data_IF_231884382909
#
_entry.id   IF_231884382909
#
_cell.length_a   1.000
_cell.length_b   1.000
_cell.length_c   1.000
_cell.angle_alpha   90.00
_cell.angle_beta   90.00
_cell.angle_gamma   90.00
#
_symmetry.space_group_name_H-M   'P 1'
#
loop_
_entity.id
_entity.type
_entity.pdbx_description
1 polymer ?
#
# COMPACT_ATOMS: atom_id res chain seq x y z
N UNK A 1 -42.85 -28.57 -20.37
CA UNK A 1 -40.96 -28.42 -20.92
C UNK A 1 -41.44 -26.53 -21.04
N UNK A 2 -40.76 -25.99 -20.09
CA UNK A 2 -41.45 -24.58 -19.72
C UNK A 2 -40.28 -24.12 -19.56
N UNK A 3 -40.20 -22.89 -20.82
CA UNK A 3 -38.79 -21.90 -20.85
C UNK A 3 -39.24 -21.01 -19.65
N UNK A 4 -37.86 -20.74 -18.56
CA UNK A 4 -37.38 -20.08 -17.68
C UNK A 4 -36.97 -19.24 -18.39
N UNK A 5 -36.97 -18.22 -19.06
CA UNK A 5 -36.38 -17.07 -19.62
C UNK A 5 -35.00 -16.34 -18.40
N UNK A 6 -33.82 -16.55 -18.29
CA UNK A 6 -33.47 -15.78 -17.55
C UNK A 6 -32.93 -14.61 -17.78
N UNK A 7 -33.95 -13.93 -16.64
CA UNK A 7 -33.64 -12.52 -16.57
C UNK A 7 -32.44 -11.41 -16.01
N UNK A 8 -32.18 -11.47 -17.52
CA UNK A 8 -30.84 -10.62 -16.98
C UNK A 8 -31.59 -9.28 -16.62
N UNK A 9 -31.55 -8.79 -15.39
CA UNK A 9 -31.69 -7.22 -15.36
C UNK A 9 -30.18 -6.27 -15.58
N UNK A 10 -30.56 -5.55 -16.26
CA UNK A 10 -29.32 -4.81 -17.22
C UNK A 10 -29.89 -3.30 -16.47
N UNK A 11 -29.24 -3.69 -14.98
CA UNK A 11 -28.71 -2.12 -13.72
C UNK A 11 -27.60 -1.89 -14.24
N UNK A 12 -26.81 -2.82 -14.73
CA UNK A 12 -25.24 -2.25 -14.96
C UNK A 12 -24.63 -1.67 -15.83
N UNK A 13 -25.73 -0.92 -16.47
CA UNK A 13 -25.46 0.15 -17.98
C UNK A 13 -26.11 1.58 -17.09
N UNK A 14 -25.04 1.94 -16.77
CA UNK A 14 -24.86 3.24 -16.22
C UNK A 14 -24.45 3.81 -15.24
N UNK A 15 -23.02 2.63 -14.41
CA UNK A 15 -22.30 3.16 -13.44
C UNK A 15 -21.26 3.85 -14.37
N UNK A 16 -21.33 4.94 -14.51
CA UNK A 16 -20.39 6.19 -14.91
C UNK A 16 -19.07 5.70 -14.50
N UNK A 17 -18.08 4.83 -15.50
CA UNK A 17 -17.01 4.68 -14.90
C UNK A 17 -15.85 5.78 -14.46
N UNK A 18 -15.29 6.25 -13.41
CA UNK A 18 -15.12 7.05 -13.54
C UNK A 18 -14.30 7.39 -14.48
N UNK A 19 -14.64 8.68 -15.54
CA UNK A 19 -14.38 9.61 -16.21
C UNK A 19 -12.96 9.80 -15.73
N UNK A 20 -12.13 9.99 -16.58
CA UNK A 20 -10.83 10.78 -16.27
C UNK A 20 -11.62 12.19 -16.40
N UNK A 21 -12.07 12.69 -15.23
CA UNK A 21 -13.10 13.61 -14.95
C UNK A 21 -11.43 14.85 -14.88
N UNK A 22 -11.55 15.38 -15.69
CA UNK A 22 -10.25 16.46 -15.89
C UNK A 22 -10.63 17.65 -14.90
N UNK A 23 -11.51 17.52 -14.25
CA UNK A 23 -12.37 18.60 -13.12
C UNK A 23 -11.44 18.07 -12.13
N UNK A 24 -11.52 17.01 -11.81
CA UNK A 24 -10.67 16.66 -10.36
C UNK A 24 -9.59 16.95 -9.92
N UNK A 25 -9.76 17.98 -8.71
CA UNK A 25 -8.20 18.82 -8.05
C UNK A 25 -8.59 18.26 -6.37
N UNK A 26 -7.17 17.19 -5.63
CA UNK A 26 -7.29 17.28 -4.70
C UNK A 26 -6.91 18.82 -3.90
N UNK A 27 -7.52 19.96 -3.84
CA UNK A 27 -7.12 21.23 -3.27
C UNK A 27 -7.66 21.53 -1.89
N UNK A 28 -8.74 20.47 -1.22
CA UNK A 28 -9.61 20.59 -0.03
C UNK A 28 -10.46 21.20 -0.62
N UNK A 29 -11.66 21.19 -1.32
CA UNK A 29 -12.75 21.71 -2.23
C UNK A 29 -14.07 20.65 -1.66
N UNK A 30 -13.16 19.45 -1.96
CA UNK A 30 -14.10 18.53 -1.55
C UNK A 30 -13.47 17.29 -0.99
N UNK A 31 -14.27 16.37 0.00
CA UNK A 31 -13.34 14.92 0.21
C UNK A 31 -13.79 14.09 -0.31
N UNK A 32 -13.63 13.76 -1.44
CA UNK A 32 -13.94 12.58 -2.58
C UNK A 32 -12.25 11.85 -2.45
N UNK A 33 -11.48 11.46 -1.42
CA UNK A 33 -10.30 10.97 -1.25
C UNK A 33 -10.10 9.40 -1.95
N UNK A 34 -11.66 8.97 -2.05
CA UNK A 34 -11.44 7.32 -2.90
C UNK A 34 -10.74 8.04 -4.79
N UNK A 35 -11.23 8.82 -4.50
CA UNK A 35 -11.23 9.69 -6.04
C UNK A 35 -9.35 10.29 -6.56
N UNK A 36 -9.16 10.39 -5.01
CA UNK A 36 -7.44 10.69 -5.25
C UNK A 36 -7.13 9.66 -5.08
N UNK A 37 -7.20 8.57 -4.00
CA UNK A 37 -6.56 7.44 -3.95
C UNK A 37 -6.38 6.75 -5.30
N UNK A 38 -7.19 6.65 -6.16
CA UNK A 38 -7.57 6.16 -7.32
C UNK A 38 -6.31 6.81 -8.29
N UNK A 39 -6.49 8.17 -8.40
CA UNK A 39 -5.35 8.43 -9.12
C UNK A 39 -3.61 8.46 -8.79
N UNK A 40 -3.51 8.14 -7.67
CA UNK A 40 -2.73 7.87 -7.11
C UNK A 40 -1.77 6.70 -7.45
N UNK A 41 -2.76 5.65 -7.41
CA UNK A 41 -3.04 3.93 -7.75
C UNK A 41 -2.51 4.41 -8.97
N UNK A 42 -2.77 5.32 -10.07
CA UNK A 42 -3.20 5.23 -11.44
C UNK A 42 -1.55 5.48 -11.61
N UNK A 43 -1.28 6.36 -11.09
CA UNK A 43 0.25 7.10 -10.72
C UNK A 43 1.64 6.12 -10.28
N UNK A 44 0.83 5.16 -9.86
CA UNK A 44 1.94 4.18 -9.47
C UNK A 44 2.62 4.20 -8.27
N UNK A 45 1.89 5.08 -7.78
CA UNK A 45 2.57 5.19 -6.07
C UNK A 45 1.80 3.73 -5.09
N UNK A 46 2.61 3.65 -4.28
CA UNK A 46 2.36 2.66 -3.50
C UNK A 46 2.30 2.97 -2.00
N UNK A 47 1.70 2.13 -0.97
CA UNK A 47 1.73 2.40 0.43
C UNK A 47 1.51 1.41 1.37
N UNK A 48 2.10 1.02 2.41
CA UNK A 48 1.78 -0.04 3.64
C UNK A 48 0.47 -0.11 3.34
N UNK A 49 0.09 -1.49 3.26
CA UNK A 49 -1.42 -2.04 4.01
C UNK A 49 -0.99 -1.63 5.34
N UNK A 50 -2.42 -2.26 6.06
CA UNK A 50 -2.82 -1.85 6.99
C UNK A 50 -2.23 -3.35 7.82
N UNK A 51 -1.44 -3.47 8.66
CA UNK A 51 -1.09 -4.95 9.90
C UNK A 51 -2.07 -4.96 10.55
N UNK A 52 -2.45 -6.42 10.31
CA UNK A 52 -3.57 -6.76 11.73
C UNK A 52 -4.58 -5.82 11.85
N UNK A 53 -5.43 -5.26 11.17
CA UNK A 53 -6.62 -4.28 10.98
C UNK A 53 -7.27 -5.37 11.59
N UNK A 54 -8.48 -4.68 12.58
CA UNK A 54 -9.42 -5.14 13.18
C UNK A 54 -10.44 -5.17 12.10
N UNK A 55 -11.26 -5.58 11.00
CA UNK A 55 -11.83 -5.53 10.43
C UNK A 55 -13.46 -5.65 10.57
N UNK A 56 -14.34 -3.98 10.49
CA UNK A 56 -15.56 -3.81 10.84
C UNK A 56 -16.45 -4.69 10.10
N UNK A 57 -17.64 -5.12 10.83
CA UNK A 57 -18.32 -6.05 10.23
C UNK A 57 -19.12 -5.56 9.04
N UNK A 58 -19.56 -4.03 9.02
CA UNK A 58 -20.08 -3.42 7.68
C UNK A 58 -18.89 -3.69 6.48
N UNK A 59 -17.86 -3.37 6.67
CA UNK A 59 -16.69 -3.81 6.14
C UNK A 59 -16.48 -5.04 5.45
N UNK A 60 -16.40 -6.20 6.21
CA UNK A 60 -16.27 -7.71 5.84
C UNK A 60 -17.60 -7.55 5.31
N UNK A 61 -18.99 -7.41 5.43
CA UNK A 61 -20.20 -7.58 4.51
C UNK A 61 -20.10 -6.97 2.80
N UNK A 62 -19.21 -5.67 3.10
CA UNK A 62 -18.92 -5.50 1.67
C UNK A 62 -17.90 -6.08 0.66
N UNK A 63 -16.69 -6.50 1.71
CA UNK A 63 -15.53 -7.44 1.14
C UNK A 63 -16.17 -8.66 0.44
N UNK A 64 -16.81 -9.32 1.36
CA UNK A 64 -17.74 -10.54 1.15
C UNK A 64 -18.80 -10.40 -0.50
N UNK A 65 -19.20 -9.29 -0.17
CA UNK A 65 -20.64 -8.50 -1.92
C UNK A 65 -19.54 -8.68 -2.82
N UNK A 66 -18.14 -8.43 -2.70
CA UNK A 66 -17.24 -7.80 -3.66
C UNK A 66 -16.43 -8.81 -3.97
N UNK A 67 -16.36 -9.96 -3.51
CA UNK A 67 -15.99 -11.09 -3.44
C UNK A 67 -14.26 -11.18 -3.09
N UNK A 68 -13.95 -10.23 -2.41
CA UNK A 68 -12.39 -9.33 -2.30
C UNK A 68 -12.04 -9.60 -0.70
N UNK A 69 -10.53 -10.22 -0.48
CA UNK A 69 -9.91 -10.44 0.15
C UNK A 69 -8.95 -9.08 0.79
N UNK A 70 -9.35 -8.25 2.56
CA UNK A 70 -8.84 -7.35 3.00
C UNK A 70 -7.15 -7.43 2.27
N UNK A 71 -6.49 -8.72 2.90
CA UNK A 71 -4.71 -8.58 3.55
C UNK A 71 -4.05 -8.92 2.20
N UNK A 72 -5.43 -9.15 1.01
CA UNK A 72 -4.53 -9.78 -0.42
C UNK A 72 -4.33 -7.99 -0.89
N UNK A 73 -5.51 -6.83 -0.89
CA UNK A 73 -6.14 -5.71 -1.23
C UNK A 73 -4.64 -5.22 -1.04
N UNK A 74 -4.01 -3.54 -2.33
CA UNK A 74 -2.80 -3.16 -1.99
C UNK A 74 -3.06 -2.25 -0.98
N UNK A 75 -2.02 -1.53 -0.34
CA UNK A 75 -2.56 -0.23 0.96
C UNK A 75 -3.35 0.78 0.20
N UNK A 76 -3.51 1.43 -0.90
CA UNK A 76 -4.32 1.96 -1.55
C UNK A 76 -5.51 2.01 -1.65
N UNK A 77 -6.34 0.97 -2.15
CA UNK A 77 -7.38 0.44 -2.27
C UNK A 77 -8.25 -0.36 -0.84
N UNK A 78 -7.31 -0.47 0.35
CA UNK A 78 -7.32 -0.57 1.13
C UNK A 78 -8.22 0.97 2.05
N UNK A 79 -7.43 1.97 1.69
CA UNK A 79 -7.49 2.85 2.19
C UNK A 79 -9.17 3.50 1.76
N UNK A 80 -8.91 3.76 -0.01
CA UNK A 80 -10.03 3.54 -0.87
C UNK A 80 -11.38 3.24 0.17
N UNK A 81 -11.23 1.96 -0.01
CA UNK A 81 -12.31 0.96 0.57
C UNK A 81 -13.23 1.40 1.85
N UNK A 82 -11.85 2.10 2.87
CA UNK A 82 -12.22 2.14 4.10
C UNK A 82 -13.21 3.67 4.51
N UNK A 83 -12.70 4.48 3.31
CA UNK A 83 -13.31 5.78 3.22
C UNK A 83 -14.40 5.84 2.92
N UNK A 84 -14.80 4.79 1.42
CA UNK A 84 -15.78 5.19 1.07
C UNK A 84 -17.29 4.25 2.04
N UNK A 85 -16.42 3.39 2.95
CA UNK A 85 -17.39 2.86 4.08
C UNK A 85 -17.27 3.50 5.29
N UNK A 86 -17.26 4.64 4.98
CA UNK A 86 -17.80 5.53 6.22
C UNK A 86 -16.60 5.38 7.87
N UNK A 87 -15.16 4.90 7.78
CA UNK A 87 -14.71 4.66 8.03
C UNK A 87 -13.23 5.50 7.81
N UNK A 88 -12.58 6.13 9.17
CA UNK A 88 -10.79 6.65 9.32
C UNK A 88 -10.51 5.48 10.22
N UNK A 89 -9.33 6.33 10.53
CA UNK A 89 -8.17 4.98 11.34
C UNK A 89 -7.92 6.27 12.95
N UNK A 90 -7.49 5.44 13.89
CA UNK A 90 -7.21 5.97 15.12
C UNK A 90 -5.48 6.15 15.03
N UNK A 91 -4.86 7.04 15.67
CA UNK A 91 -3.30 7.03 16.20
C UNK A 91 -2.63 5.65 15.88
N UNK A 92 -3.63 4.55 16.30
CA UNK A 92 -3.42 2.67 16.74
C UNK A 92 -3.89 1.97 15.31
N UNK A 93 -4.06 2.41 14.38
CA UNK A 93 -4.71 1.82 13.18
C UNK A 93 -5.89 1.34 13.38
N UNK A 94 -6.51 1.74 14.02
CA UNK A 94 -8.05 1.05 14.59
C UNK A 94 -8.74 1.31 13.88
N UNK A 95 -10.06 1.15 13.17
CA UNK A 95 -11.25 1.32 12.62
C UNK A 95 -11.90 2.29 13.36
N UNK A 96 -12.12 3.80 12.67
CA UNK A 96 -12.89 4.39 13.42
C UNK A 96 -14.49 4.64 12.77
N UNK A 97 -15.46 4.45 13.33
CA UNK A 97 -16.99 4.91 12.29
C UNK A 97 -17.01 6.22 12.18
N UNK A 98 -17.36 6.62 11.22
CA UNK A 98 -17.87 7.96 10.48
C UNK A 98 -19.16 7.78 9.63
N UNK A 99 -19.99 8.76 10.43
CA UNK A 99 -21.46 8.97 10.30
C UNK A 99 -21.24 10.57 9.19
N UNK A 100 -21.93 10.54 8.11
CA UNK A 100 -22.51 11.44 7.61
C UNK A 100 -23.49 12.42 8.12
N UNK A 101 -23.92 13.52 7.64
CA UNK A 101 -25.07 15.02 8.41
C UNK A 101 -25.40 15.14 6.99
N UNK A 102 -27.08 15.10 7.17
CA UNK A 102 -27.40 16.37 6.16
C UNK A 102 -27.73 15.71 4.96
N UNK A 103 -27.65 14.51 4.65
CA UNK A 103 -27.54 14.21 3.25
C UNK A 103 -25.98 14.26 2.40
N UNK A 104 -25.06 14.82 2.79
CA UNK A 104 -23.52 14.77 2.89
C UNK A 104 -23.40 13.23 2.72
N UNK A 105 -22.39 13.03 1.51
CA UNK A 105 -22.05 11.71 1.27
C UNK A 105 -20.51 12.09 1.84
N UNK A 106 -19.91 10.88 1.74
CA UNK A 106 -18.65 10.78 2.14
C UNK A 106 -17.03 11.55 1.26
N UNK A 107 -17.83 12.26 -0.39
CA UNK A 107 -17.16 12.44 -0.67
C UNK A 107 -17.37 14.57 -0.75
N UNK A 108 -18.40 14.59 0.18
CA UNK A 108 -19.06 16.01 -0.23
C UNK A 108 -18.87 16.76 1.59
N UNK A 109 -18.05 15.69 2.41
CA UNK A 109 -17.39 16.29 3.97
C UNK A 109 -16.39 17.50 4.11
N UNK A 110 -16.02 18.03 2.69
CA UNK A 110 -15.04 19.06 2.84
C UNK A 110 -16.17 19.90 3.32
N UNK A 111 -16.36 21.38 4.24
CA UNK A 111 -16.40 22.07 4.32
C UNK A 111 -16.05 23.37 3.98
N UNK A 112 -17.12 24.37 2.85
CA UNK A 112 -16.34 25.09 2.07
C UNK A 112 -16.22 26.72 2.76
N UNK A 113 -15.21 27.79 2.45
CA UNK A 113 -15.01 28.38 3.60
C UNK A 113 -15.90 29.49 3.94
N UNK A 114 -16.95 29.48 2.53
CA UNK A 114 -17.99 30.46 3.00
C UNK A 114 -18.99 29.83 4.42
N UNK A 115 -19.09 28.47 4.28
CA UNK A 115 -19.93 28.32 5.18
C UNK A 115 -19.10 27.96 6.79
N UNK A 116 -18.10 27.81 6.47
CA UNK A 116 -17.31 27.73 8.31
C UNK A 116 -16.97 29.43 8.94
N UNK A 117 -17.14 30.45 7.65
CA UNK A 117 -17.54 31.78 8.13
C UNK A 117 -18.74 32.04 8.70
N UNK A 118 -19.94 31.43 7.92
CA UNK A 118 -21.14 31.37 8.36
C UNK A 118 -21.39 31.38 9.57
N UNK A 119 -20.54 30.45 10.34
CA UNK A 119 -20.77 30.40 12.01
C UNK A 119 -19.98 30.86 12.32
N UNK A 120 -19.76 31.97 12.23
CA UNK A 120 -18.74 33.26 13.23
C UNK A 120 -17.19 32.37 13.44
N UNK A 121 -16.59 31.31 12.48
CA UNK A 121 -15.33 31.33 12.44
C UNK A 121 -14.46 32.45 11.53
N UNK A 122 -13.14 32.51 11.90
CA UNK A 122 -12.08 33.50 10.79
C UNK A 122 -11.05 31.94 10.37
N UNK A 123 -10.56 32.34 9.54
CA UNK A 123 -9.78 31.74 8.58
C UNK A 123 -8.59 32.50 8.56
N UNK A 124 -7.36 31.66 8.83
CA UNK A 124 -5.96 31.66 8.21
C UNK A 124 -5.71 31.56 6.91
N UNK A 125 -5.27 32.58 6.03
CA UNK A 125 -4.82 32.42 4.52
C UNK A 125 -3.40 31.89 4.60
N UNK A 126 -3.06 30.54 3.54
CA UNK A 126 -2.20 30.42 3.66
C UNK A 126 -1.66 29.83 2.00
N UNK A 127 -0.44 30.39 1.91
CA UNK A 127 0.26 30.03 0.28
C UNK A 127 0.72 29.02 -0.05
N UNK A 128 -0.17 28.02 -0.56
CA UNK A 128 0.87 26.68 -0.67
C UNK A 128 2.03 27.00 -1.71
N UNK A 129 2.29 26.12 -1.84
CA UNK A 129 4.11 25.85 -2.76
C UNK A 129 3.70 26.18 -4.57
N UNK A 130 2.53 25.74 -4.96
CA UNK A 130 2.18 26.47 -6.07
C UNK A 130 1.68 27.68 -6.83
N UNK A 131 1.58 28.22 -5.56
CA UNK A 131 0.68 29.78 -5.48
C UNK A 131 -0.47 30.05 -5.11
N UNK A 132 -1.30 28.81 -4.76
CA UNK A 132 -2.89 28.61 -4.77
C UNK A 132 -2.70 29.08 -3.12
N UNK A 133 -4.04 29.49 -2.78
CA UNK A 133 -4.73 29.73 -1.56
C UNK A 133 -5.00 28.65 -0.53
N UNK A 134 -4.76 28.49 0.77
CA UNK A 134 -5.09 27.13 1.42
C UNK A 134 -6.08 27.68 2.22
N UNK A 135 -6.80 27.40 3.27
CA UNK A 135 -7.52 28.46 3.90
C UNK A 135 -7.51 27.47 5.80
N UNK A 136 -7.02 27.85 6.62
CA UNK A 136 -7.03 26.98 7.86
C UNK A 136 -7.81 27.54 9.22
N UNK A 137 -8.36 27.22 9.86
CA UNK A 137 -9.09 27.52 11.08
C UNK A 137 -7.91 28.50 12.01
N UNK A 138 -8.13 29.99 12.33
CA UNK A 138 -7.83 30.83 13.53
C UNK A 138 -8.45 30.82 14.50
N UNK A 139 -9.74 31.71 14.15
CA UNK A 139 -10.42 32.44 15.42
C UNK A 139 -11.87 31.69 15.54
N UNK A 140 -12.20 30.40 15.79
CA UNK A 140 -13.21 30.16 16.23
C UNK A 140 -13.39 28.65 17.48
N UNK A 141 -14.33 29.17 18.02
CA UNK A 141 -14.67 28.50 19.25
C UNK A 141 -15.13 26.77 19.18
N UNK A 142 -15.21 26.15 19.83
CA UNK A 142 -14.98 24.43 19.22
C UNK A 142 -16.80 24.64 18.71
N UNK A 143 -17.87 24.70 19.55
CA UNK A 143 -19.16 24.75 18.99
C UNK A 143 -19.38 25.70 18.42
N UNK A 144 -18.80 26.63 17.43
CA UNK A 144 -19.00 27.49 16.41
C UNK A 144 -18.86 26.61 15.01
N UNK A 145 -17.15 25.55 15.55
CA UNK A 145 -16.93 25.23 14.59
C UNK A 145 -18.14 23.79 14.14
N UNK A 146 -18.38 23.17 14.65
CA UNK A 146 -19.25 21.96 14.94
C UNK A 146 -20.42 22.16 13.90
N UNK A 147 -21.26 23.85 14.65
CA UNK A 147 -22.09 24.00 13.32
C UNK A 147 -21.86 23.87 11.94
N UNK A 148 -20.89 23.95 11.60
CA UNK A 148 -20.69 23.82 10.26
C UNK A 148 -19.78 22.28 9.70
N UNK A 149 -19.91 21.28 10.87
CA UNK A 149 -19.37 19.95 10.97
C UNK A 149 -20.61 19.36 9.76
N UNK A 150 -19.57 18.13 9.02
CA UNK A 150 -20.89 17.52 7.97
C UNK A 150 -20.96 15.84 8.47
N UNK A 151 -19.90 15.81 9.82
CA UNK A 151 -19.70 14.32 10.25
C UNK A 151 -19.85 14.28 11.29
N UNK A 152 -19.83 13.09 11.95
CA UNK A 152 -20.28 12.31 12.84
C UNK A 152 -19.26 11.39 13.15
N UNK A 153 -18.41 11.15 14.30
CA UNK A 153 -17.44 10.28 14.26
C UNK A 153 -17.64 9.48 15.83
N UNK A 154 -17.69 8.08 15.39
CA UNK A 154 -17.54 7.32 16.58
C UNK A 154 -16.70 7.53 17.60
N UNK A 155 -16.80 7.85 19.44
CA UNK A 155 -16.31 8.24 20.81
C UNK A 155 -15.55 7.48 20.55
N UNK A 156 -13.54 7.44 20.80
CA UNK A 156 -12.64 6.68 21.04
C UNK A 156 -11.21 7.24 22.04
N UNK A 157 -11.10 6.26 22.99
CA UNK A 157 -9.91 7.02 23.74
C UNK A 157 -9.03 7.28 22.45
N UNK A 158 -8.38 8.70 22.43
CA UNK A 158 -7.10 9.18 21.48
C UNK A 158 -6.26 9.54 22.78
N UNK A 159 -4.92 8.80 22.87
CA UNK A 159 -4.01 9.75 23.64
C UNK A 159 -3.15 10.46 23.07
N UNK A 160 -3.19 10.76 22.14
CA UNK A 160 -2.45 11.76 20.78
C UNK A 160 -2.70 13.22 21.32
N UNK A 161 -1.65 13.83 22.11
CA UNK A 161 -1.68 14.78 22.27
C UNK A 161 -1.58 15.93 20.79
N UNK A 162 -2.40 16.29 20.40
CA UNK A 162 -2.55 16.55 18.96
C UNK A 162 -2.88 18.18 19.06
N UNK A 163 -1.73 19.51 18.79
CA UNK A 163 -1.81 20.57 18.14
C UNK A 163 -1.96 20.98 16.90
N UNK A 164 -3.04 20.14 16.02
CA UNK A 164 -2.85 20.20 14.61
C UNK A 164 -4.03 21.74 14.60
N UNK A 165 -4.24 22.25 13.27
CA UNK A 165 -5.64 22.31 12.42
C UNK A 165 -6.88 21.87 12.98
N UNK A 166 -8.08 21.82 12.94
CA UNK A 166 -9.15 20.94 13.15
C UNK A 166 -10.07 21.49 11.74
N UNK A 167 -10.02 22.23 10.86
CA UNK A 167 -10.31 22.93 9.75
C UNK A 167 -9.26 23.28 8.61
N UNK A 168 -9.32 22.87 7.51
CA UNK A 168 -7.82 22.92 6.82
C UNK A 168 -8.69 22.53 5.08
N UNK A 169 -8.58 23.61 4.56
CA UNK A 169 -8.47 23.53 3.36
C UNK A 169 -7.23 23.70 2.03
N UNK A 170 -6.77 22.86 0.96
CA UNK A 170 -5.70 22.48 0.75
C UNK A 170 -5.49 20.82 0.35
N UNK A 171 -4.62 20.61 -0.57
CA UNK A 171 -3.98 19.42 -0.79
C UNK A 171 -2.94 19.34 -1.76
N UNK A 172 -1.87 18.32 -1.63
CA UNK A 172 -1.03 18.31 -2.33
C UNK A 172 -1.23 17.23 -3.80
N UNK A 173 -1.30 17.34 -4.45
CA UNK A 173 -2.06 16.45 -5.44
C UNK A 173 -1.35 15.08 -5.76
N UNK A 174 0.02 15.52 -5.14
CA UNK A 174 1.23 13.69 -5.15
C UNK A 174 0.88 13.30 -3.65
N UNK A 175 -0.17 13.79 -2.92
CA UNK A 175 -0.16 12.90 -1.37
C UNK A 175 -0.78 11.64 -1.74
N UNK A 176 -1.02 10.85 -1.03
CA UNK A 176 -1.80 9.97 -0.39
C UNK A 176 -2.36 9.90 0.24
N UNK A 177 -3.55 10.14 0.44
CA UNK A 177 -4.29 10.32 1.92
C UNK A 177 -3.94 9.38 3.04
N UNK A 178 -3.72 10.13 4.25
CA UNK A 178 -4.23 8.87 5.39
C UNK A 178 -5.50 9.50 5.85
N UNK A 179 -6.18 8.23 6.36
CA UNK A 179 -7.30 8.64 6.48
C UNK A 179 -7.42 8.78 8.56
N UNK A 180 -6.63 9.60 9.13
CA UNK A 180 -6.02 9.70 10.36
C UNK A 180 -7.21 10.18 10.99
N UNK A 181 -8.52 9.81 11.96
CA UNK A 181 -8.66 10.75 13.15
C UNK A 181 -7.96 11.22 14.24
N UNK A 182 -8.03 12.42 14.89
CA UNK A 182 -7.71 13.02 15.80
C UNK A 182 -8.60 13.39 16.69
N UNK A 183 -8.75 13.28 18.10
CA UNK A 183 -9.51 14.29 19.15
C UNK A 183 -8.65 15.04 19.34
N UNK A 184 -9.08 16.70 19.13
CA UNK A 184 -8.72 17.80 20.02
C UNK A 184 -9.58 18.05 21.11
N UNK A 185 -9.13 18.10 22.14
CA UNK A 185 -9.32 18.57 23.40
C UNK A 185 -8.69 19.67 24.03
N UNK A 186 -9.35 20.93 24.30
CA UNK A 186 -9.03 22.02 25.06
C UNK A 186 -9.96 22.77 25.98
N UNK A 187 -9.52 23.73 26.84
CA UNK A 187 -10.08 24.15 27.16
C UNK A 187 -10.07 26.11 26.71
N UNK A 188 -10.59 26.37 26.21
CA UNK A 188 -10.74 27.79 25.50
C UNK A 188 -10.66 29.01 26.79
N UNK A 189 -9.91 29.81 26.15
CA UNK A 189 -9.40 30.86 27.29
C UNK A 189 -10.25 31.97 26.97
N UNK A 190 -11.00 32.32 26.12
CA UNK A 190 -12.28 33.19 25.86
C UNK A 190 -13.54 33.34 26.47
N UNK A 191 -13.67 31.80 26.48
CA UNK A 191 -14.93 31.96 27.61
C UNK A 191 -14.76 31.11 28.57
N UNK A 192 -13.68 29.96 28.95
CA UNK A 192 -13.37 29.05 29.89
C UNK A 192 -13.82 27.81 29.44
N UNK A 193 -14.93 27.25 28.44
CA UNK A 193 -15.28 26.08 28.49
C UNK A 193 -14.56 25.46 27.64
N UNK A 194 -14.79 23.71 27.43
CA UNK A 194 -13.78 22.85 27.08
C UNK A 194 -14.62 22.14 25.82
N UNK A 195 -14.08 22.11 25.00
CA UNK A 195 -14.66 21.49 24.02
C UNK A 195 -13.77 20.23 23.62
N UNK A 196 -14.39 19.52 22.65
CA UNK A 196 -13.87 18.37 22.18
C UNK A 196 -14.33 18.39 20.54
N UNK A 197 -13.77 18.61 19.15
CA UNK A 197 -13.93 18.87 18.21
C UNK A 197 -12.79 17.19 17.82
N UNK A 198 -13.63 16.37 16.81
CA UNK A 198 -13.19 15.43 16.23
C UNK A 198 -12.56 15.64 14.72
N UNK A 199 -11.81 15.50 14.09
CA UNK A 199 -10.90 15.52 13.06
C UNK A 199 -10.35 14.98 12.23
N UNK A 200 -11.10 14.74 10.68
CA UNK A 200 -10.17 13.85 9.91
C UNK A 200 -9.49 14.36 9.29
N UNK A 201 -7.82 14.18 9.43
CA UNK A 201 -6.85 14.56 8.50
C UNK A 201 -5.87 13.74 7.62
N UNK A 202 -6.14 14.70 7.08
CA UNK A 202 -5.79 13.59 5.30
C UNK A 202 -3.70 13.52 5.06
N UNK A 203 -2.69 13.46 6.46
CA UNK A 203 -1.90 13.16 5.94
C UNK A 203 -1.23 12.97 7.38
N UNK A 204 -0.22 12.75 7.67
CA UNK A 204 0.22 11.95 8.89
C UNK A 204 0.97 12.86 9.98
N UNK A 205 0.98 12.68 10.82
CA UNK A 205 0.75 14.24 12.01
C UNK A 205 2.25 14.81 11.83
N UNK A 206 3.45 14.06 11.14
CA UNK A 206 4.62 14.95 10.72
C UNK A 206 4.77 15.96 9.70
N UNK A 207 3.65 15.35 9.04
CA UNK A 207 3.38 16.28 7.75
C UNK A 207 2.35 17.95 8.23
N UNK A 208 1.68 17.65 8.98
CA UNK A 208 0.73 18.76 10.08
C UNK A 208 1.22 19.92 10.32
N UNK A 209 0.65 21.14 9.79
CA UNK A 209 0.99 22.38 10.69
C UNK A 209 0.39 22.46 11.98
N UNK A 210 1.30 22.95 13.09
CA UNK A 210 0.64 23.01 13.97
C UNK A 210 -0.56 24.27 13.89
N UNK A 211 -1.45 24.08 14.70
CA UNK A 211 -2.63 25.58 14.41
C UNK A 211 -1.87 26.75 14.32
N UNK A 212 -2.41 27.66 13.96
CA UNK A 212 -2.18 29.08 13.58
C UNK A 212 -1.12 28.92 12.82
N UNK A 213 -0.25 27.93 12.07
CA UNK A 213 1.12 27.74 11.30
C UNK A 213 0.29 27.31 9.48
N UNK A 214 0.74 27.84 8.67
CA UNK A 214 0.74 27.11 7.11
C UNK A 214 1.94 25.92 7.53
N UNK A 215 1.85 25.44 6.38
CA UNK A 215 2.89 24.05 6.01
C UNK A 215 3.78 24.73 5.22
N UNK A 216 5.48 24.28 5.44
CA UNK A 216 6.11 24.72 5.02
C UNK A 216 6.96 23.77 4.31
N UNK A 217 7.49 23.90 3.17
CA UNK A 217 8.65 22.79 2.13
C UNK A 217 8.57 22.13 2.83
N UNK A 218 9.00 21.35 4.30
CA UNK A 218 9.28 20.21 4.89
C UNK A 218 7.75 19.55 5.57
N UNK A 219 7.26 20.23 5.13
CA UNK A 219 5.71 19.90 5.93
C UNK A 219 5.09 19.43 4.76
N UNK A 220 4.44 18.31 4.08
CA UNK A 220 3.49 18.17 3.06
C UNK A 220 4.28 18.80 1.74
N UNK A 221 5.37 18.63 1.45
CA UNK A 221 5.53 19.63 0.05
C UNK A 221 5.15 21.29 0.65
N UNK A 222 5.27 21.82 1.30
CA UNK A 222 4.64 23.09 1.29
C UNK A 222 3.02 23.29 0.87
N UNK A 223 2.29 22.48 0.54
CA UNK A 223 0.72 21.94 0.89
C UNK A 223 -0.26 21.78 1.79
N UNK A 224 -1.16 22.85 2.17
CA UNK A 224 -1.72 22.43 3.16
C UNK A 224 -2.61 20.97 2.77
N UNK A 225 -3.33 20.23 3.97
CA UNK A 225 -3.78 19.19 4.26
C UNK A 225 -5.36 19.36 4.08
N UNK A 226 -6.43 18.47 3.88
CA UNK A 226 -8.00 18.99 4.14
C UNK A 226 -7.56 18.24 5.36
N UNK A 227 -8.53 18.76 6.15
CA UNK A 227 -8.82 18.87 7.63
C UNK A 227 -10.59 18.75 8.13
N UNK A 228 -10.75 17.44 8.55
CA UNK A 228 -12.78 17.89 8.39
C UNK A 228 -12.79 18.00 9.93
N UNK A 229 -13.71 18.64 10.28
CA UNK A 229 -14.06 19.12 11.39
C UNK A 229 -15.20 17.72 12.02
N UNK A 230 -15.37 17.36 12.66
CA UNK A 230 -16.52 16.09 13.22
C UNK A 230 -16.84 16.21 14.55
N UNK A 231 -18.37 16.07 14.74
CA UNK A 231 -18.69 15.52 16.21
C UNK A 231 -18.13 14.36 16.75
N UNK A 232 -18.45 14.32 17.30
CA UNK A 232 -18.02 13.16 18.67
C UNK A 232 -19.68 12.34 19.02
N UNK A 233 -19.70 11.33 19.38
CA UNK A 233 -21.13 10.72 19.47
C UNK A 233 -21.20 10.69 21.05
N UNK A 234 -19.99 11.08 21.55
CA UNK A 234 -19.85 11.11 23.08
C UNK A 234 -20.71 12.49 23.11
N UNK A 235 -20.75 13.43 22.66
CA UNK A 235 -21.52 15.11 22.80
C UNK A 235 -21.64 15.49 21.46
N UNK A 236 -23.27 15.00 21.32
CA UNK A 236 -24.03 15.34 20.56
C UNK A 236 -25.23 15.25 21.07
N UNK A 237 -26.11 16.77 20.64
CA UNK A 237 -27.36 16.91 20.13
C UNK A 237 -28.63 15.56 20.04
N UNK A 238 -29.83 15.44 20.52
CA UNK A 238 -30.90 14.47 19.67
C UNK A 238 -31.08 14.94 18.44
N UNK A 239 -31.00 16.25 18.18
CA UNK A 239 -31.06 16.94 16.55
C UNK A 239 -29.85 15.81 15.59
N UNK A 240 -28.60 15.89 15.74
CA UNK A 240 -27.60 15.86 15.27
C UNK A 240 -27.84 14.12 14.99
N UNK A 241 -28.24 13.48 16.10
CA UNK A 241 -27.86 11.98 16.50
C UNK A 241 -29.37 10.95 15.43
N UNK A 242 -30.20 12.40 15.59
CA UNK A 242 -31.37 12.04 14.52
C UNK A 242 -30.82 12.05 13.27
N UNK A 243 -29.88 12.83 12.73
CA UNK A 243 -29.69 13.42 11.49
C UNK A 243 -28.65 12.67 11.08
N UNK A 244 -27.80 11.60 11.69
CA UNK A 244 -26.52 10.73 11.26
C UNK A 244 -27.26 9.87 9.72
N UNK A 245 -26.51 9.52 9.15
CA UNK A 245 -26.49 9.06 7.96
C UNK A 245 -25.80 7.29 8.38
N UNK A 246 -25.69 5.94 7.96
CA UNK A 246 -24.77 5.26 7.88
C UNK A 246 -24.76 5.46 6.23
N UNK A 247 -22.60 5.23 6.19
CA UNK A 247 -22.46 5.07 4.69
C UNK A 247 -22.48 4.20 4.18
N UNK A 248 -23.19 4.24 2.71
CA UNK A 248 -23.11 3.38 1.64
C UNK A 248 -21.71 3.75 0.82
N UNK A 249 -21.15 2.67 0.45
CA UNK A 249 -19.88 2.62 -0.74
C UNK A 249 -20.72 2.84 -2.16
N UNK A 250 -19.85 3.87 -2.57
CA UNK A 250 -20.19 4.18 -3.78
C UNK A 250 -19.94 2.91 -5.21
N UNK A 251 -20.60 3.54 -6.36
CA UNK A 251 -20.49 2.03 -7.04
C UNK A 251 -19.51 2.01 -7.67
N UNK A 252 -19.11 2.87 -8.25
CA UNK A 252 -17.73 3.43 -8.91
C UNK A 252 -16.58 3.00 -8.10
N UNK A 253 -16.46 2.95 -6.82
CA UNK A 253 -15.29 2.63 -5.73
C UNK A 253 -15.64 0.86 -5.69
N UNK A 254 -16.29 0.41 -5.43
CA UNK A 254 -17.02 -0.73 -5.97
C UNK A 254 -16.18 -1.61 -7.36
N UNK A 255 -16.70 -0.87 -8.31
CA UNK A 255 -16.37 -1.42 -9.64
C UNK A 255 -14.71 -1.60 -9.82
N UNK A 256 -14.22 -0.17 -8.99
CA UNK A 256 -12.87 -0.28 -9.35
C UNK A 256 -12.69 -0.87 -8.79
N UNK A 257 -12.51 -1.56 -7.42
CA UNK A 257 -11.85 -2.55 -6.47
C UNK A 257 -12.08 -3.78 -7.17
N UNK A 258 -12.86 -4.18 -8.20
CA UNK A 258 -13.22 -5.39 -8.32
C UNK A 258 -12.62 -5.89 -10.22
N UNK A 259 -13.03 -4.49 -10.84
CA UNK A 259 -12.35 -4.88 -12.11
C UNK A 259 -10.57 -4.70 -11.88
N UNK A 260 -9.92 -3.99 -11.02
CA UNK A 260 -8.32 -3.91 -10.93
C UNK A 260 -7.63 -4.90 -9.95
N UNK A 261 -8.51 -5.29 -9.17
CA UNK A 261 -8.29 -6.26 -7.38
C UNK A 261 -8.64 -8.15 -7.45
N UNK A 262 -9.74 -8.07 -8.60
CA UNK A 262 -10.10 -9.63 -8.37
C UNK A 262 -9.04 -10.50 -8.63
N UNK A 263 -8.30 -10.13 -9.77
CA UNK A 263 -7.49 -11.74 -9.67
C UNK A 263 -6.00 -11.46 -8.57
N UNK A 264 -6.02 -10.22 -8.22
CA UNK A 264 -4.97 -10.54 -6.95
C UNK A 264 -5.32 -10.76 -5.36
N UNK A 265 -6.52 -10.36 -5.52
CA UNK A 265 -7.54 -9.86 -3.87
C UNK A 265 -8.82 -10.99 -4.05
N UNK A 266 -8.83 -11.47 -5.27
CA UNK A 266 -9.90 -12.79 -5.10
C UNK A 266 -10.03 -13.51 -3.74
N UNK A 267 -11.44 -13.54 -3.43
CA UNK A 267 -11.66 -14.40 -1.99
C UNK A 267 -12.07 -16.15 -2.65
N UNK A 268 -11.83 -16.09 -3.81
CA UNK A 268 -12.17 -17.77 -4.88
C UNK A 268 -10.13 -18.06 -4.84
N UNK A 269 -9.71 -19.11 -3.77
CA UNK A 269 -8.89 -19.84 -4.21
C UNK A 269 -8.85 -20.15 -5.42
N UNK A 270 -7.58 -19.46 -5.95
CA UNK A 270 -7.04 -19.61 -7.81
C UNK A 270 -6.22 -21.23 -8.04
N UNK A 271 -6.73 -22.19 -7.05
CA UNK A 271 -6.85 -23.60 -7.30
C UNK A 271 -7.06 -24.28 -8.79
N UNK A 272 -8.03 -23.09 -9.26
CA UNK A 272 -8.57 -23.77 -10.81
C UNK A 272 -7.27 -22.89 -11.59
N UNK A 273 -6.18 -23.52 -11.69
CA UNK A 273 -5.23 -23.33 -13.06
C UNK A 273 -5.69 -23.55 -14.19
N UNK A 274 -6.10 -22.02 -14.86
CA UNK A 274 -6.72 -22.53 -16.16
C UNK A 274 -6.25 -23.74 -17.28
N UNK A 275 -6.55 -24.69 -17.07
CA UNK A 275 -6.48 -25.64 -17.93
C UNK A 275 -6.21 -25.68 -19.28
N UNK A 276 -6.67 -24.64 -19.57
CA UNK A 276 -6.59 -24.31 -21.25
C UNK A 276 -5.27 -23.80 -21.65
N UNK A 277 -4.48 -23.07 -20.60
CA UNK A 277 -3.13 -22.93 -20.83
C UNK A 277 -1.94 -23.75 -20.68
N UNK A 278 -2.32 -24.65 -20.07
CA UNK A 278 -1.89 -25.82 -19.90
C UNK A 278 -1.14 -26.83 -21.73
N UNK A 279 -2.63 -26.69 -22.40
CA UNK A 279 -2.76 -27.60 -23.52
C UNK A 279 -1.58 -27.45 -24.08
N UNK A 280 -1.56 -25.70 -24.74
CA UNK A 280 -0.02 -25.40 -25.30
C UNK A 280 0.81 -25.74 -25.03
N UNK A 281 1.49 -26.00 -23.76
CA UNK A 281 3.05 -26.28 -23.44
C UNK A 281 2.33 -27.48 -23.57
N UNK A 282 2.10 -28.46 -22.81
CA UNK A 282 2.10 -29.98 -22.97
C UNK A 282 1.94 -30.52 -24.80
N UNK A 283 1.20 -29.97 -25.46
CA UNK A 283 1.20 -30.11 -27.20
C UNK A 283 2.55 -30.03 -27.47
N UNK A 284 3.08 -28.63 -27.19
CA UNK A 284 4.67 -27.98 -27.49
C UNK A 284 5.93 -29.25 -26.96
N UNK A 285 5.35 -29.77 -25.59
CA UNK A 285 6.68 -30.78 -25.49
C UNK A 285 6.43 -32.01 -25.88
N UNK A 286 5.36 -32.61 -26.38
CA UNK A 286 5.37 -33.89 -27.14
C UNK A 286 5.17 -34.26 -28.50
N UNK A 287 5.05 -32.66 -29.30
CA UNK A 287 5.85 -32.16 -30.61
C UNK A 287 7.69 -32.52 -30.75
N UNK A 288 8.22 -31.83 -29.18
CA UNK A 288 9.55 -31.89 -29.15
C UNK A 288 9.98 -33.27 -28.83
N UNK A 289 9.43 -34.02 -27.67
CA UNK A 289 9.86 -35.46 -27.81
C UNK A 289 9.59 -36.27 -29.09
N UNK A 290 8.20 -36.16 -29.80
CA UNK A 290 8.77 -36.88 -31.37
C UNK A 290 9.44 -36.80 -31.86
N UNK A 291 9.89 -35.24 -32.32
CA UNK A 291 10.93 -35.21 -33.23
C UNK A 291 12.27 -35.37 -32.22
N UNK A 292 12.62 -35.43 -31.26
CA UNK A 292 13.63 -36.55 -30.73
C UNK A 292 13.45 -37.49 -31.04
N UNK A 293 12.68 -38.81 -30.43
CA UNK A 293 12.11 -39.50 -30.89
C UNK A 293 12.77 -40.26 -32.26
N UNK A 294 11.95 -39.31 -33.60
CA UNK A 294 12.35 -39.77 -34.95
C UNK A 294 13.31 -39.32 -35.36
N UNK A 295 14.47 -38.44 -34.67
CA UNK A 295 15.93 -37.69 -35.13
C UNK A 295 16.69 -39.27 -34.41
N UNK A 296 16.25 -39.73 -33.08
CA UNK A 296 16.96 -41.23 -32.70
C UNK A 296 17.06 -42.08 -33.49
N UNK A 297 15.64 -42.19 -34.05
CA UNK A 297 15.29 -43.52 -34.78
C UNK A 297 16.14 -43.48 -36.24
N UNK A 298 15.98 -42.27 -36.88
CA UNK A 298 16.18 -42.19 -37.94
C UNK A 298 18.03 -42.30 -37.97
N UNK A 299 18.55 -41.59 -36.93
CA UNK A 299 20.26 -41.63 -36.23
C UNK A 299 20.23 -43.59 -36.61
N UNK A 300 19.59 -44.39 -35.61
CA UNK A 300 19.79 -45.72 -35.29
C UNK A 300 19.79 -46.04 -36.85
N UNK A 301 18.81 -45.78 -37.14
CA UNK A 301 18.64 -46.42 -39.11
C UNK A 301 19.92 -46.18 -39.84
N UNK A 302 20.21 -45.03 -39.93
CA UNK A 302 21.53 -44.57 -40.46
C UNK A 302 22.62 -45.99 -40.20
N UNK A 303 23.45 -45.58 -38.99
CA UNK A 303 23.84 -46.96 -38.65
C UNK A 303 23.82 -48.10 -38.61
N UNK A 304 22.50 -48.58 -38.88
CA UNK A 304 22.65 -49.85 -39.09
C UNK A 304 22.82 -50.00 -40.58
N UNK A 305 22.79 -48.80 -41.71
CA UNK A 305 22.92 -48.98 -43.10
C UNK A 305 24.45 -48.85 -43.59
N UNK A 306 25.81 -48.96 -43.03
CA UNK A 306 27.27 -49.65 -42.51
C UNK A 306 27.36 -50.51 -41.90
N UNK A 307 28.04 -51.78 -42.79
CA UNK A 307 27.92 -52.01 -43.73
C UNK A 307 28.36 -53.83 -42.86
N UNK A 308 28.41 -54.66 -43.62
CA UNK A 308 29.82 -54.88 -44.70
C UNK A 308 29.38 -56.17 -45.65
N UNK A 309 30.11 -55.47 -47.07
CA UNK A 309 30.15 -56.33 -48.09
C UNK A 309 31.70 -56.90 -47.68
N UNK A 310 32.05 -58.38 -47.56
CA UNK A 310 33.10 -58.96 -47.95
C UNK A 310 33.79 -59.40 -49.01
N UNK A 311 35.03 -59.59 -49.39
CA UNK A 311 35.67 -60.45 -49.99
C UNK A 311 37.00 -60.94 -49.64
N UNK A 312 37.01 -62.11 -50.28
CA UNK A 312 38.02 -63.46 -49.91
C UNK A 312 39.74 -63.48 -50.03
N UNK A 313 40.84 -63.21 -49.23
CA UNK A 313 41.16 -64.81 -49.50
C UNK A 313 42.69 -64.94 -49.16
N UNK A 314 42.80 -66.23 -47.87
CA UNK A 314 44.44 -66.44 -47.91
C UNK A 314 44.86 -67.08 -48.98
N UNK A 315 46.53 -67.20 -48.54
CA UNK A 315 47.27 -67.94 -47.53
C UNK A 315 48.55 -67.28 -47.32
N UNK A 316 49.31 -67.44 -46.12
CA UNK A 316 50.99 -68.37 -46.05
C UNK A 316 51.09 -68.06 -44.38
N UNK A 317 51.63 -69.48 -43.53
CA UNK A 317 52.89 -69.12 -42.64
C UNK A 317 53.91 -70.16 -42.91
N UNK A 318 55.07 -70.03 -42.70
CA UNK A 318 55.35 -70.41 -41.09
C UNK A 318 56.40 -69.76 -40.60
N UNK A 319 56.77 -70.02 -38.78
CA UNK A 319 58.01 -70.10 -38.63
C UNK A 319 58.83 -68.96 -37.56
N UNK A 320 59.11 -69.30 -36.41
CA UNK A 320 59.26 -69.65 -35.40
C UNK A 320 59.84 -69.01 -33.87
N UNK A 321 59.80 -70.03 -32.69
CA UNK A 321 60.82 -69.80 -31.64
C UNK A 321 60.79 -69.27 -30.22
N UNK A 322 60.54 -69.42 -28.92
CA UNK A 322 60.78 -69.50 -27.66
C UNK A 322 61.73 -68.47 -27.45
N UNK A 323 61.34 -67.78 -26.11
CA UNK A 323 62.63 -67.85 -24.81
C UNK A 323 61.36 -67.25 -23.79
N UNK A 324 61.58 -67.26 -22.58
CA UNK A 324 61.28 -66.70 -21.74
C UNK A 324 62.01 -66.62 -20.56
N UNK A 325 61.78 -65.38 -19.56
CA UNK A 325 62.97 -65.00 -18.19
C UNK A 325 63.97 -64.24 -18.80
N UNK A 326 64.78 -63.34 -17.99
CA UNK A 326 64.60 -62.57 -16.60
C UNK A 326 65.05 -61.53 -16.53
N UNK A 327 64.31 -60.64 -15.24
CA UNK A 327 65.01 -59.71 -14.44
C UNK A 327 66.29 -59.16 -14.38
N UNK A 328 65.80 -57.66 -13.97
CA UNK A 328 67.19 -57.03 -12.83
C UNK A 328 66.32 -55.80 -12.32
N UNK A 329 66.21 -55.70 -11.08
CA UNK A 329 66.43 -55.18 -9.40
C UNK A 329 66.44 -53.64 -9.32
N UNK A 330 65.65 -52.75 -8.42
CA UNK A 330 65.98 -52.22 -7.68
C UNK A 330 66.78 -50.77 -7.84
N UNK A 331 65.96 -49.95 -7.22
CA UNK A 331 66.66 -48.62 -5.43
C UNK A 331 66.81 -47.54 -5.97
N UNK A 332 65.65 -46.63 -5.36
CA UNK A 332 65.74 -45.73 -4.21
C UNK A 332 66.84 -44.67 -4.29
N UNK A 333 66.04 -43.47 -4.41
CA UNK A 333 66.58 -42.21 -3.51
C UNK A 333 67.50 -41.61 -3.73
N UNK A 334 67.23 -39.94 -3.71
CA UNK A 334 67.78 -38.69 -3.07
C UNK A 334 69.41 -38.15 -3.51
N UNK A 335 69.35 -36.68 -3.72
CA UNK A 335 69.47 -35.40 -2.91
C UNK A 335 69.25 -33.65 -3.98
N UNK A 336 69.02 -32.77 -3.32
CA UNK A 336 69.86 -31.50 -3.24
C UNK A 336 69.66 -30.79 -4.17
N UNK A 337 69.40 -29.85 -4.46
CA UNK A 337 69.14 -28.32 -4.24
C UNK A 337 69.60 -26.96 -5.00
N UNK A 338 68.67 -25.80 -5.01
CA UNK A 338 68.54 -24.43 -5.24
C UNK A 338 67.37 -23.47 -4.96
N UNK A 339 67.06 -23.14 -4.29
CA UNK A 339 67.66 -21.62 -3.11
C UNK A 339 67.02 -20.60 -4.30
N UNK A 340 66.14 -19.11 -3.85
CA UNK A 340 65.74 -19.11 -2.75
C UNK A 340 65.09 -17.71 -2.58
N UNK A 341 63.50 -17.35 -2.20
CA UNK A 341 63.10 -16.69 -1.67
C UNK A 341 61.99 -15.57 -2.44
N UNK A 342 61.06 -15.16 -2.49
CA UNK A 342 60.47 -14.38 -1.10
C UNK A 342 58.77 -14.61 -0.53
N UNK A 343 58.61 -15.17 0.61
CA UNK A 343 57.40 -14.68 1.91
C UNK A 343 56.06 -15.19 1.64
N UNK A 344 55.44 -15.94 2.16
CA UNK A 344 54.04 -16.36 2.77
C UNK A 344 54.61 -15.28 4.04
N UNK A 345 52.87 -14.91 4.71
CA UNK A 345 52.21 -15.46 6.00
C UNK A 345 50.78 -15.17 6.02
N UNK A 346 49.96 -15.96 6.11
CA UNK A 346 48.81 -15.82 6.96
C UNK A 346 48.82 -14.52 8.30
N UNK A 347 47.50 -13.94 8.62
CA UNK A 347 47.26 -13.87 10.06
C UNK A 347 45.87 -14.32 10.47
N UNK A 348 45.42 -15.05 11.09
CA UNK A 348 44.30 -15.06 11.82
C UNK A 348 43.65 -13.83 12.40
N UNK A 349 41.89 -13.94 12.66
CA UNK A 349 41.02 -13.01 13.20
C UNK A 349 41.55 -12.17 14.36
N UNK A 350 40.96 -11.20 14.94
CA UNK A 350 40.16 -10.75 16.21
C UNK A 350 39.10 -9.85 15.88
N UNK A 351 38.52 -10.59 17.39
CA UNK A 351 37.29 -10.00 17.67
C UNK A 351 37.50 -8.03 17.84
N UNK A 352 35.90 -7.51 16.99
CA UNK A 352 36.04 -6.00 17.81
C UNK A 352 34.61 -5.62 17.76
N UNK A 353 33.79 -5.95 19.01
CA UNK A 353 32.82 -5.22 18.92
C UNK A 353 32.55 -4.29 19.19
N UNK A 354 31.71 -3.07 18.88
CA UNK A 354 31.31 -1.83 18.39
C UNK A 354 30.75 -1.36 19.42
N UNK A 355 31.77 -1.00 20.59
CA UNK A 355 30.94 0.21 22.07
C UNK A 355 30.96 1.28 21.75
N UNK A 356 29.73 1.92 21.51
CA UNK A 356 28.82 2.97 21.20
C UNK A 356 29.37 3.95 22.60
N UNK A 357 29.90 4.99 22.53
CA UNK A 357 30.09 5.87 23.60
C UNK A 357 28.69 6.71 24.09
N UNK A 358 28.33 6.82 25.07
CA UNK A 358 27.64 7.67 25.28
C UNK A 358 28.06 9.35 25.65
N UNK A 359 27.51 10.64 24.56
CA UNK A 359 27.74 11.43 24.92
C UNK A 359 26.90 12.56 24.22
N UNK A 360 26.07 12.87 24.91
CA UNK A 360 25.24 14.39 25.62
C UNK A 360 24.49 13.92 26.67
N UNK A 361 24.95 14.28 27.79
CA UNK A 361 23.89 14.96 29.26
C UNK A 361 23.99 16.57 28.95
N UNK A 362 22.53 17.04 28.65
CA UNK A 362 22.55 18.99 28.42
C UNK A 362 21.56 18.73 29.96
N UNK A 363 22.48 19.21 31.03
CA UNK A 363 21.24 19.84 32.08
C UNK A 363 20.26 20.75 31.49
N UNK A 364 19.55 20.87 32.06
CA UNK A 364 18.61 21.90 31.33
C UNK A 364 18.26 22.91 32.82
N UNK A 365 19.21 23.62 32.87
CA UNK A 365 19.33 24.76 34.50
C UNK A 365 17.59 25.76 34.42
N UNK A 366 16.95 25.41 34.95
CA UNK A 366 15.85 26.34 35.86
C UNK A 366 16.87 27.45 36.57
N UNK A 367 16.55 28.54 35.75
CA UNK A 367 16.83 29.92 36.74
C UNK A 367 15.63 30.71 36.23
N UNK A 368 15.14 31.46 37.12
CA UNK A 368 14.33 32.22 37.30
C UNK A 368 14.37 33.97 36.21
N UNK A 369 13.62 34.10 36.04
CA UNK A 369 13.62 35.90 35.70
C UNK A 369 12.29 36.45 36.19
N UNK A 370 12.92 37.54 37.79
CA UNK A 370 12.07 38.50 37.56
C UNK A 370 12.18 39.69 36.82
N UNK A 371 10.95 40.27 36.58
CA UNK A 371 10.11 41.34 37.07
C UNK A 371 9.22 41.81 36.26
#
# INVERSE_FOLDING_TARGET
>A
MDLRRLASSSSDANVESPSDSSDFVFDGTNSDLAKQLYNRARAGDDVEKFPKFEIPQTLQTRLDQLQLDWYKLPGIAQRALLWDSGFGISSYNRPVKIWTLNDHSMADLAVPKSRYEAVNCTVKECTQRDGSISYANYKCLGRDMLKAARCVVEDFEDETDIHAAMWVTGGDPEVVPTLRVNKHEWKDMHDNNSYIVFAVHTIDQNGEPAWDQCAKANQNNGYGSLVLPCHTTANITAEINSSKQEVTGSAWVSQWLVEEYSSVAGTTDDGEINLSLLAPIVAGVLVVIGVIGLFVFLKKRRQSREDPIGFTESPVCPDNYYQSCRDLDFGARSTVHTVVDSETATYKGVDRTIKLKPSYTGEFGSGPIAH
#
